data_IF_805087292081
#
_entry.id   IF_805087292081
#
_cell.length_a   1.000
_cell.length_b   1.000
_cell.length_c   1.000
_cell.angle_alpha   90.00
_cell.angle_beta   90.00
_cell.angle_gamma   90.00
#
_symmetry.space_group_name_H-M   'P 1'
#
loop_
_entity.id
_entity.type
_entity.pdbx_description
1 polymer ?
#
# COMPACT_ATOMS: atom_id res chain seq x y z
N UNK A 1 -30.87 4.60 9.32
CA UNK A 1 -30.87 4.41 7.86
C UNK A 1 -28.91 4.54 7.82
N UNK A 2 -28.41 5.15 8.95
CA UNK A 2 -27.21 5.01 8.95
C UNK A 2 -26.15 3.38 9.23
N UNK A 3 -27.32 2.28 9.85
CA UNK A 3 -27.09 1.02 10.20
C UNK A 3 -27.06 0.44 8.49
N UNK A 4 -28.17 0.75 7.80
CA UNK A 4 -27.74 0.00 6.10
C UNK A 4 -26.48 1.06 5.26
N UNK A 5 -26.18 2.34 5.67
CA UNK A 5 -24.93 2.60 5.37
C UNK A 5 -24.15 2.00 5.29
N UNK A 6 -23.79 2.02 6.80
CA UNK A 6 -22.17 1.26 7.87
C UNK A 6 -21.95 -0.04 7.33
N UNK A 7 -23.28 -0.74 7.02
CA UNK A 7 -23.11 -2.58 6.32
C UNK A 7 -23.09 -2.08 4.98
N UNK A 8 -23.52 -1.46 4.10
CA UNK A 8 -23.74 -1.17 3.06
C UNK A 8 -21.52 -0.93 2.50
N UNK A 9 -21.29 0.20 3.30
CA UNK A 9 -20.03 0.55 3.05
C UNK A 9 -18.93 -0.99 3.18
N UNK A 10 -18.85 -1.01 4.11
CA UNK A 10 -18.66 -2.45 4.58
C UNK A 10 -18.44 -4.05 3.89
N UNK A 11 -19.68 -4.14 2.95
CA UNK A 11 -19.39 -4.76 1.83
C UNK A 11 -18.82 -4.12 0.73
N UNK A 12 -18.62 -3.00 0.43
CA UNK A 12 -18.31 -2.51 -0.70
C UNK A 12 -16.73 -2.31 -0.76
N UNK A 13 -16.29 -2.01 0.60
CA UNK A 13 -14.81 -1.30 1.09
C UNK A 13 -14.03 -2.65 1.45
N UNK A 14 -14.50 -3.74 2.46
CA UNK A 14 -13.84 -4.80 3.15
C UNK A 14 -14.05 -5.86 2.21
N UNK A 15 -15.03 -6.36 1.83
CA UNK A 15 -15.76 -7.44 1.40
C UNK A 15 -15.89 -7.63 -0.39
N UNK A 16 -15.84 -6.47 -0.63
CA UNK A 16 -15.18 -5.95 -2.21
C UNK A 16 -16.57 -6.46 -3.27
N UNK A 17 -17.85 -6.47 -2.97
CA UNK A 17 -19.38 -6.17 -3.18
C UNK A 17 -19.64 -5.53 -4.26
N UNK A 18 -19.90 -5.61 -5.56
CA UNK A 18 -20.56 -4.34 -6.23
C UNK A 18 -21.65 -3.96 -5.59
N UNK A 19 -22.04 -2.48 -6.34
CA UNK A 19 -22.99 -1.71 -5.24
C UNK A 19 -24.48 -2.86 -6.47
N UNK A 20 -24.29 -3.30 -7.14
CA UNK A 20 -24.97 -4.12 -7.52
C UNK A 20 -25.91 -5.18 -6.55
N UNK A 21 -24.62 -5.91 -6.47
CA UNK A 21 -24.74 -7.12 -5.07
C UNK A 21 -25.41 -6.99 -3.93
N UNK A 22 -24.96 -5.57 -3.33
CA UNK A 22 -25.55 -5.01 -2.37
C UNK A 22 -27.10 -4.64 -2.20
N UNK A 23 -27.15 -3.89 -3.32
CA UNK A 23 -28.83 -3.37 -3.47
C UNK A 23 -29.54 -4.94 -4.03
N UNK A 24 -29.29 -6.12 -4.17
CA UNK A 24 -30.13 -6.76 -3.74
C UNK A 24 -30.09 -7.46 -2.35
N UNK A 25 -29.27 -7.55 -1.75
CA UNK A 25 -29.09 -7.97 -0.53
C UNK A 25 -29.75 -7.09 0.36
N UNK A 26 -29.32 -5.82 0.74
CA UNK A 26 -29.76 -4.72 1.14
C UNK A 26 -31.32 -4.36 0.71
N UNK A 27 -32.29 -5.01 1.41
CA UNK A 27 -33.73 -4.40 1.16
C UNK A 27 -34.05 -2.79 1.76
N UNK A 28 -34.78 -2.42 0.80
CA UNK A 28 -35.09 -1.02 1.08
C UNK A 28 -33.63 0.09 0.64
N UNK A 29 -32.57 -0.19 0.60
CA UNK A 29 -31.46 1.08 -0.50
C UNK A 29 -31.93 0.41 -2.01
N UNK A 30 -31.81 1.80 -2.80
CA UNK A 30 -31.91 1.95 -4.21
C UNK A 30 -30.26 1.97 -5.08
N UNK A 31 -30.34 1.60 -5.85
CA UNK A 31 -28.84 1.77 -6.48
C UNK A 31 -28.33 3.18 -6.13
N UNK A 32 -28.98 3.82 -6.57
CA UNK A 32 -29.19 5.78 -6.53
C UNK A 32 -28.64 6.29 -4.94
N UNK A 33 -29.02 5.69 -4.19
CA UNK A 33 -28.58 5.87 -2.86
C UNK A 33 -26.84 5.02 -2.41
N UNK A 34 -26.66 4.29 -2.87
CA UNK A 34 -25.54 3.39 -2.86
C UNK A 34 -24.85 4.38 -3.25
N UNK A 35 -25.11 4.82 -4.64
CA UNK A 35 -23.72 5.35 -5.56
C UNK A 35 -23.71 6.97 -4.68
N UNK A 36 -24.55 7.35 -4.03
CA UNK A 36 -24.55 8.64 -3.83
C UNK A 36 -23.68 8.71 -2.40
N UNK A 37 -23.75 7.65 -1.42
CA UNK A 37 -22.97 7.53 -0.43
C UNK A 37 -21.70 6.91 -1.00
N UNK A 38 -21.12 5.75 -1.43
CA UNK A 38 -20.04 5.96 -2.37
C UNK A 38 -19.72 7.36 -2.78
N UNK A 39 -20.24 7.94 -3.30
CA UNK A 39 -19.81 9.15 -3.94
C UNK A 39 -18.80 10.83 -2.69
N UNK A 40 -20.25 10.09 -1.54
CA UNK A 40 -19.64 11.48 -0.37
C UNK A 40 -18.64 10.78 0.43
N UNK A 41 -18.44 9.95 0.31
CA UNK A 41 -18.01 9.37 1.80
C UNK A 41 -16.71 8.48 0.75
N UNK A 42 -16.47 8.49 -0.58
CA UNK A 42 -15.10 8.29 -0.79
C UNK A 42 -15.14 7.03 -0.94
N UNK A 43 -15.79 6.05 -0.87
CA UNK A 43 -15.77 4.30 -0.43
C UNK A 43 -14.47 3.95 -1.22
N UNK A 44 -14.49 4.39 -2.73
CA UNK A 44 -13.37 3.99 -3.48
C UNK A 44 -12.36 3.96 -2.90
N UNK A 45 -11.36 5.24 -2.68
CA UNK A 45 -10.51 5.53 -2.07
C UNK A 45 -9.93 4.60 -0.46
N UNK A 46 -11.40 4.39 0.32
CA UNK A 46 -11.03 3.52 1.34
C UNK A 46 -10.80 2.04 0.87
N UNK A 47 -11.32 1.85 -0.38
CA UNK A 47 -11.26 -0.03 -0.64
C UNK A 47 -9.73 0.09 -1.13
N UNK A 48 -9.59 1.18 -1.47
CA UNK A 48 -8.16 1.16 -2.13
C UNK A 48 -7.43 1.13 -0.95
N UNK A 49 -7.48 1.91 -0.25
CA UNK A 49 -6.80 1.88 1.18
C UNK A 49 -6.52 0.33 1.93
N UNK A 50 -8.10 -0.21 1.99
CA UNK A 50 -7.94 -1.93 2.31
C UNK A 50 -7.27 -2.61 1.81
N UNK A 51 -7.38 -2.70 0.28
CA UNK A 51 -6.89 -3.10 -0.61
C UNK A 51 -5.15 -3.34 -0.47
N UNK A 52 -4.91 -1.80 -0.41
CA UNK A 52 -3.32 -1.52 -0.12
C UNK A 52 -3.02 -1.71 1.22
N UNK A 53 -3.72 -2.10 2.62
CA UNK A 53 -3.65 -2.65 4.18
C UNK A 53 -3.31 -3.98 3.89
N UNK A 54 -3.78 -5.22 2.72
CA UNK A 54 -3.27 -6.51 2.97
C UNK A 54 -2.11 -6.95 2.41
N UNK A 55 -1.01 -5.68 1.46
CA UNK A 55 -0.02 -5.82 0.46
C UNK A 55 0.98 -5.77 1.91
N UNK A 56 1.71 -6.00 1.92
CA UNK A 56 2.99 -6.25 2.74
C UNK A 56 4.32 -4.80 2.01
N UNK A 57 4.55 -4.29 2.69
CA UNK A 57 5.70 -3.00 2.08
C UNK A 57 7.01 -3.76 0.98
N UNK A 58 7.30 -5.31 0.87
CA UNK A 58 7.66 -5.40 0.06
C UNK A 58 7.00 -5.86 -1.18
N UNK A 59 5.96 -6.08 -1.41
CA UNK A 59 4.91 -6.13 -2.53
C UNK A 59 4.70 -4.74 -3.28
N UNK A 60 4.62 -3.94 -2.35
CA UNK A 60 4.10 -2.66 -3.02
C UNK A 60 5.80 -2.12 -3.88
N UNK A 61 6.85 -2.40 -3.35
CA UNK A 61 7.97 -2.00 -3.82
C UNK A 61 8.37 -2.78 -4.75
N UNK A 62 7.38 -3.74 -4.50
CA UNK A 62 8.03 -5.09 -6.02
C UNK A 62 6.93 -4.07 -7.60
N UNK A 63 5.57 -4.06 -6.78
CA UNK A 63 5.09 -3.34 -7.83
C UNK A 63 5.63 -2.21 -8.76
N UNK A 64 6.42 -1.11 -7.51
CA UNK A 64 6.86 0.03 -8.16
C UNK A 64 8.29 -0.43 -9.02
N UNK A 65 9.02 -1.38 -8.22
CA UNK A 65 10.33 -2.04 -9.03
C UNK A 65 9.85 -2.47 -10.95
N UNK A 66 8.33 -3.01 -11.15
CA UNK A 66 8.08 -3.25 -12.35
C UNK A 66 7.71 -2.55 -13.20
N UNK A 67 7.43 -1.35 -12.36
CA UNK A 67 6.70 0.02 -13.27
C UNK A 67 7.92 0.87 -13.62
N UNK A 68 8.87 0.78 -12.57
CA UNK A 68 10.46 1.43 -13.25
C UNK A 68 10.92 1.20 -14.54
N UNK A 69 11.18 -0.22 -14.26
CA UNK A 69 11.58 -1.27 -15.16
C UNK A 69 10.92 -1.29 -16.31
N UNK A 70 9.42 -1.31 -16.66
CA UNK A 70 9.23 -1.08 -18.19
C UNK A 70 9.34 0.19 -18.58
N UNK A 71 9.12 1.44 -17.63
CA UNK A 71 9.30 2.87 -18.20
C UNK A 71 10.32 2.69 -18.77
N UNK A 72 11.66 2.37 -17.92
CA UNK A 72 13.29 2.86 -18.81
C UNK A 72 13.85 1.57 -19.93
N UNK A 73 12.90 0.30 -20.22
CA UNK A 73 12.92 -0.30 -21.21
C UNK A 73 12.77 0.20 -22.38
N UNK A 74 10.95 1.27 -22.13
CA UNK A 74 10.47 1.64 -23.03
C UNK A 74 11.36 3.25 -23.36
N UNK A 75 11.75 4.01 -22.30
CA UNK A 75 12.49 5.10 -22.55
C UNK A 75 13.76 5.15 -21.35
N UNK A 76 14.75 4.89 -21.93
CA UNK A 76 16.04 4.93 -21.27
C UNK A 76 16.11 5.80 -20.64
N UNK A 77 15.96 6.60 -19.23
CA UNK A 77 16.33 7.50 -18.41
C UNK A 77 17.17 6.81 -17.57
N UNK A 78 18.45 7.51 -17.34
CA UNK A 78 19.56 7.17 -16.18
C UNK A 78 18.84 7.53 -14.76
N UNK A 79 17.95 8.57 -14.85
CA UNK A 79 16.94 8.74 -13.36
C UNK A 79 16.58 7.77 -12.79
N UNK A 80 15.50 7.10 -13.88
CA UNK A 80 14.64 5.63 -14.02
C UNK A 80 15.18 4.63 -13.67
N UNK A 81 16.53 4.84 -14.23
CA UNK A 81 17.61 3.11 -13.98
C UNK A 81 18.21 3.39 -12.03
N UNK A 82 18.37 4.81 -11.75
CA UNK A 82 18.95 5.10 -10.35
C UNK A 82 17.57 4.86 -9.17
N UNK A 83 16.65 5.00 -9.74
CA UNK A 83 15.51 4.78 -9.15
C UNK A 83 15.06 3.34 -8.76
N UNK A 84 14.95 2.78 -9.89
CA UNK A 84 14.62 1.33 -9.77
C UNK A 84 15.90 0.38 -9.10
N UNK A 85 17.37 1.02 -9.06
CA UNK A 85 18.02 0.43 -8.02
C UNK A 85 18.16 1.20 -6.81
N UNK A 86 17.81 1.82 -6.16
CA UNK A 86 17.52 2.13 -5.18
C UNK A 86 16.15 1.38 -4.26
N UNK A 87 14.89 1.43 -5.05
CA UNK A 87 13.73 0.54 -4.99
C UNK A 87 14.38 -1.05 -4.48
N UNK A 88 15.41 -2.09 -5.78
CA UNK A 88 15.76 -2.85 -5.36
C UNK A 88 16.77 -3.18 -3.92
N UNK A 89 17.06 -2.39 -4.04
CA UNK A 89 18.10 -1.92 -2.59
C UNK A 89 16.96 -2.14 -1.30
N UNK A 90 15.67 -1.38 -1.45
CA UNK A 90 14.89 -1.35 -0.65
C UNK A 90 14.48 -2.59 -0.01
N UNK A 91 14.00 -3.29 -1.20
CA UNK A 91 13.79 -4.89 -1.35
C UNK A 91 14.93 -5.52 -0.67
N UNK A 92 16.03 -5.84 -0.61
CA UNK A 92 16.87 -6.34 -0.51
C UNK A 92 17.41 -6.37 1.11
N UNK A 93 16.92 -4.98 1.28
CA UNK A 93 16.83 -4.82 2.82
C UNK A 93 15.85 -4.82 3.75
N UNK A 94 14.33 -4.66 3.08
CA UNK A 94 13.26 -6.02 4.05
C UNK A 94 13.32 -6.94 4.56
N UNK A 95 13.92 -7.74 3.25
CA UNK A 95 14.31 -8.96 3.27
C UNK A 95 15.49 -9.41 3.95
N UNK A 96 16.36 -8.99 4.29
CA UNK A 96 17.38 -9.10 5.60
C UNK A 96 16.77 -8.69 6.89
N UNK A 97 15.78 -7.53 7.09
CA UNK A 97 15.27 -7.33 8.01
C UNK A 97 14.50 -8.51 8.79
N UNK A 98 13.81 -8.91 8.12
CA UNK A 98 12.76 -10.23 8.48
C UNK A 98 13.61 -11.37 8.69
N UNK A 99 14.46 -11.56 8.23
CA UNK A 99 15.94 -12.87 7.78
C UNK A 99 16.60 -12.32 9.39
N UNK A 100 16.44 -11.49 9.85
CA UNK A 100 17.45 -11.01 11.10
C UNK A 100 16.52 -10.49 12.06
N UNK A 101 15.12 -10.69 11.90
CA UNK A 101 14.40 -10.61 12.80
C UNK A 101 13.92 -12.22 12.92
N UNK A 102 14.00 -12.84 12.15
CA UNK A 102 13.71 -14.77 12.55
C UNK A 102 15.22 -15.39 13.18
N UNK A 103 16.59 -14.31 12.92
CA UNK A 103 17.75 -15.54 13.21
C UNK A 103 17.92 -14.42 14.77
N UNK A 104 17.36 -13.20 15.34
CA UNK A 104 17.03 -12.68 16.36
C UNK A 104 16.00 -13.31 17.36
N UNK A 105 15.61 -14.20 16.78
CA UNK A 105 14.18 -15.42 17.67
C UNK A 105 15.18 -16.49 18.06
N UNK A 106 16.12 -16.17 17.01
CA UNK A 106 16.97 -17.89 17.19
C UNK A 106 18.34 -17.31 18.23
N UNK A 107 18.89 -16.76 18.41
CA UNK A 107 19.78 -15.79 19.04
C UNK A 107 19.53 -14.88 19.98
N UNK A 108 19.10 -14.91 21.23
CA UNK A 108 19.74 -14.21 22.23
C UNK A 108 21.09 -14.38 22.81
N UNK A 109 22.07 -12.79 22.38
CA UNK A 109 23.26 -12.48 22.96
C UNK A 109 23.95 -11.85 22.03
N UNK A 110 24.19 -10.44 22.80
CA UNK A 110 25.58 -9.35 22.10
C UNK A 110 25.30 -8.28 21.80
N UNK A 111 25.49 -7.00 22.50
CA UNK A 111 25.51 -5.45 22.07
C UNK A 111 25.94 -5.07 20.59
N UNK A 112 25.08 -4.14 19.77
CA UNK A 112 25.33 -3.30 19.58
C UNK A 112 24.03 -2.55 19.24
N UNK A 113 24.36 -1.40 19.21
CA UNK A 113 23.01 -0.40 19.19
C UNK A 113 22.84 -0.33 17.51
N UNK A 114 22.36 -0.92 16.85
CA UNK A 114 21.93 -0.91 15.38
C UNK A 114 21.17 0.41 14.80
N UNK A 115 22.49 1.47 13.92
CA UNK A 115 21.65 2.37 13.42
C UNK A 115 20.95 2.47 12.11
N UNK A 116 19.55 2.79 12.67
CA UNK A 116 18.30 3.09 11.23
C UNK A 116 18.40 3.51 10.69
N UNK A 117 17.98 3.47 9.44
CA UNK A 117 17.74 4.30 8.30
C UNK A 117 18.19 5.67 8.42
N UNK A 118 19.58 6.22 8.21
CA UNK A 118 20.10 7.39 8.22
C UNK A 118 18.88 8.73 8.15
N UNK A 119 19.05 9.86 8.47
CA UNK A 119 18.36 11.04 8.51
C UNK A 119 18.33 11.55 6.84
N UNK A 120 19.00 11.16 6.58
CA UNK A 120 19.37 12.19 5.29
C UNK A 120 18.72 11.18 4.30
N UNK A 121 18.90 9.52 3.89
CA UNK A 121 17.90 8.51 3.10
C UNK A 121 17.22 8.83 3.51
N UNK A 122 16.36 8.93 4.67
CA UNK A 122 14.87 9.10 5.02
C UNK A 122 14.48 10.46 4.17
N UNK A 123 14.83 11.91 4.28
CA UNK A 123 14.88 12.60 3.80
C UNK A 123 14.63 12.44 2.38
N UNK A 124 15.48 12.32 1.41
CA UNK A 124 15.44 11.58 0.06
C UNK A 124 14.36 11.07 -0.49
N UNK A 125 14.32 9.69 0.13
CA UNK A 125 12.90 8.92 0.08
C UNK A 125 11.60 10.07 0.12
N UNK A 126 11.66 10.43 1.04
CA UNK A 126 10.08 11.37 1.39
C UNK A 126 10.53 12.82 0.29
N UNK A 127 11.10 13.54 -0.35
CA UNK A 127 11.11 14.05 -1.41
C UNK A 127 10.90 13.43 -3.01
N UNK A 128 11.01 12.34 -2.91
CA UNK A 128 11.26 11.33 -4.11
C UNK A 128 9.42 10.95 -4.10
N UNK A 129 9.21 10.72 -2.91
CA UNK A 129 7.65 10.82 -2.82
C UNK A 129 6.43 11.89 -2.84
N UNK A 130 7.08 13.11 -3.01
CA UNK A 130 6.01 14.29 -3.05
C UNK A 130 5.86 14.62 -1.50
N UNK A 131 6.44 14.00 -0.54
CA UNK A 131 5.42 14.12 0.45
C UNK A 131 6.54 14.99 1.33
N UNK A 132 6.45 16.57 1.70
CA UNK A 132 6.69 17.68 1.89
C UNK A 132 6.44 17.07 3.32
N UNK A 133 7.55 17.56 4.47
CA UNK A 133 7.65 17.59 5.56
C UNK A 133 7.71 19.01 6.25
#
# INVERSE_FOLDING_TARGET
>A
MDELKAKAREMYVTEGASIDSISKVLTGVSRRTLFDWKAKERWDSQRAAWLNRGRSMEDKLWDLAYSFADSALAEPDPQMAYALGSIITGIANIKKINKTEDEELAGNAGAEAKKGISPENLKQILQLLGINS
#
